data_IF_667704110065
#
_entry.id   IF_667704110065
#
_cell.length_a   1.000
_cell.length_b   1.000
_cell.length_c   1.000
_cell.angle_alpha   90.00
_cell.angle_beta   90.00
_cell.angle_gamma   90.00
#
_symmetry.space_group_name_H-M   'P 1'
#
loop_
_entity.id
_entity.type
_entity.pdbx_description
1 polymer ?
#
# COMPACT_ATOMS: atom_id res chain seq x y z
N UNK A 1 -22.54 -4.71 10.63
CA UNK A 1 -23.57 -4.40 9.30
C UNK A 1 -24.31 -3.66 9.25
N UNK A 2 -25.64 -3.81 9.78
CA UNK A 2 -26.71 -2.96 9.63
C UNK A 2 -26.21 -1.51 9.64
N UNK A 3 -25.26 -1.20 10.68
CA UNK A 3 -25.07 0.46 10.40
C UNK A 3 -23.94 0.58 9.25
N UNK A 4 -23.50 0.26 8.53
CA UNK A 4 -22.66 0.27 7.83
C UNK A 4 -23.35 0.19 6.51
N UNK A 5 -24.38 -0.54 6.25
CA UNK A 5 -25.54 -0.68 5.01
C UNK A 5 -25.98 0.68 5.32
N UNK A 6 -26.82 1.02 6.89
CA UNK A 6 -27.46 2.34 6.43
C UNK A 6 -26.52 3.71 6.14
N UNK A 7 -25.14 3.73 6.46
CA UNK A 7 -24.12 4.54 6.45
C UNK A 7 -24.19 4.64 4.49
N UNK A 8 -24.10 3.63 4.03
CA UNK A 8 -23.57 3.12 3.15
C UNK A 8 -24.74 4.40 2.10
N UNK A 9 -26.05 3.44 2.54
CA UNK A 9 -27.39 3.80 1.75
C UNK A 9 -27.39 5.36 2.08
N UNK A 10 -27.66 6.14 3.09
CA UNK A 10 -27.49 7.74 3.31
C UNK A 10 -26.21 8.49 2.55
N UNK A 11 -25.16 7.60 2.37
CA UNK A 11 -24.01 8.46 1.09
C UNK A 11 -24.28 8.01 0.08
N UNK A 12 -25.14 7.04 -0.35
CA UNK A 12 -25.06 6.95 -1.96
C UNK A 12 -26.56 7.29 -2.65
N UNK A 13 -27.23 7.47 -1.67
CA UNK A 13 -28.83 7.56 -2.19
C UNK A 13 -29.18 9.03 -1.69
N UNK A 14 -27.89 9.90 -1.50
CA UNK A 14 -28.32 11.07 -1.23
C UNK A 14 -28.49 11.91 -2.30
N UNK A 15 -29.87 13.00 -2.10
CA UNK A 15 -30.75 13.96 -3.24
C UNK A 15 -30.12 14.98 -3.51
N UNK A 16 -28.57 15.62 -2.79
CA UNK A 16 -28.40 16.30 -3.06
C UNK A 16 -28.29 17.48 -1.93
N UNK A 17 -29.60 17.25 -1.14
CA UNK A 17 -29.83 17.95 0.10
C UNK A 17 -28.54 17.75 1.13
N UNK A 18 -28.02 17.11 0.74
CA UNK A 18 -26.70 16.96 2.20
C UNK A 18 -25.50 17.63 2.36
N UNK A 19 -25.46 18.56 1.04
CA UNK A 19 -24.30 19.88 1.28
C UNK A 19 -22.69 18.75 0.93
N UNK A 20 -22.86 17.59 0.25
CA UNK A 20 -21.38 17.20 0.18
C UNK A 20 -21.32 17.13 -1.63
N UNK A 21 -19.96 17.23 -1.78
CA UNK A 21 -19.49 17.13 -3.54
C UNK A 21 -20.54 16.23 -4.07
N UNK A 22 -19.98 14.67 -3.46
CA UNK A 22 -20.49 13.64 -4.16
C UNK A 22 -22.32 13.76 -4.30
N UNK A 23 -22.72 14.29 -3.43
CA UNK A 23 -24.26 14.07 -3.40
C UNK A 23 -24.81 15.58 -4.48
N UNK A 24 -23.99 16.17 -5.27
CA UNK A 24 -24.37 17.01 -6.18
C UNK A 24 -23.56 16.16 -7.83
N UNK A 25 -23.25 15.08 -7.72
CA UNK A 25 -23.14 14.64 -8.74
C UNK A 25 -23.23 13.82 -9.05
N UNK A 26 -23.88 13.61 -10.66
CA UNK A 26 -24.42 12.02 -11.21
C UNK A 26 -23.64 11.96 -12.61
N UNK A 27 -23.64 10.88 -12.72
CA UNK A 27 -23.13 10.36 -14.01
C UNK A 27 -24.03 10.81 -15.17
N UNK A 28 -22.92 11.21 -16.43
CA UNK A 28 -23.42 12.19 -17.36
C UNK A 28 -23.55 11.18 -18.54
N UNK A 29 -24.99 10.78 -18.39
CA UNK A 29 -25.49 9.40 -19.34
C UNK A 29 -26.28 9.82 -20.83
N UNK A 30 -25.97 11.46 -20.89
CA UNK A 30 -26.72 11.98 -21.99
C UNK A 30 -25.83 11.62 -23.39
N UNK A 31 -26.28 10.87 -24.11
CA UNK A 31 -25.64 10.83 -25.45
C UNK A 31 -25.03 9.45 -25.34
N UNK A 32 -24.89 8.91 -24.20
CA UNK A 32 -24.30 7.54 -24.22
C UNK A 32 -25.15 6.34 -24.90
N UNK A 33 -24.64 5.85 -25.71
CA UNK A 33 -25.29 4.69 -26.21
C UNK A 33 -24.78 3.20 -24.81
N UNK A 34 -25.56 2.71 -24.50
CA UNK A 34 -25.60 1.65 -23.65
C UNK A 34 -24.78 0.44 -24.63
N UNK A 35 -23.60 -0.37 -23.71
CA UNK A 35 -22.92 -1.28 -24.78
C UNK A 35 -23.79 -2.80 -23.98
N UNK A 36 -24.00 -4.06 -24.58
CA UNK A 36 -23.90 -5.29 -23.85
C UNK A 36 -23.65 -6.09 -22.50
N UNK A 37 -24.14 -5.65 -21.45
CA UNK A 37 -23.03 -6.42 -20.43
C UNK A 37 -22.16 -7.35 -20.52
N UNK A 38 -21.75 -8.03 -21.30
CA UNK A 38 -20.66 -9.48 -22.17
C UNK A 38 -20.17 -8.57 -22.60
N UNK A 39 -19.77 -6.97 -23.07
CA UNK A 39 -18.52 -6.37 -23.43
C UNK A 39 -18.46 -5.84 -22.16
N UNK A 40 -18.81 -5.61 -21.00
CA UNK A 40 -18.87 -4.12 -19.69
C UNK A 40 -17.49 -5.02 -19.27
N UNK A 41 -16.21 -4.65 -18.71
CA UNK A 41 -15.09 -5.48 -18.03
C UNK A 41 -15.40 -5.89 -17.28
N UNK A 42 -15.54 -6.91 -16.99
CA UNK A 42 -15.70 -7.99 -15.35
C UNK A 42 -15.19 -7.07 -14.36
N UNK A 43 -15.96 -7.23 -12.93
CA UNK A 43 -15.73 -6.77 -12.04
C UNK A 43 -14.33 -7.08 -11.16
N UNK A 44 -14.26 -8.30 -11.79
CA UNK A 44 -12.93 -9.13 -10.76
C UNK A 44 -11.60 -8.75 -11.84
N UNK A 45 -11.58 -8.21 -12.99
CA UNK A 45 -10.07 -7.48 -13.94
C UNK A 45 -10.35 -6.10 -13.14
N UNK A 46 -11.34 -5.59 -12.91
CA UNK A 46 -11.63 -3.63 -12.65
C UNK A 46 -10.33 -4.25 -11.27
N UNK A 47 -11.38 -5.41 -10.53
CA UNK A 47 -10.71 -5.26 -9.41
C UNK A 47 -8.86 -5.39 -8.42
N UNK A 48 -8.66 -5.94 -9.75
CA UNK A 48 -7.06 -6.34 -9.92
C UNK A 48 -6.16 -5.19 -10.35
N UNK A 49 -6.60 -3.69 -10.33
CA UNK A 49 -6.01 -2.55 -10.77
C UNK A 49 -6.49 -1.70 -9.48
N UNK A 50 -6.90 -2.16 -8.35
CA UNK A 50 -7.14 -1.41 -6.72
C UNK A 50 -5.98 -2.02 -6.44
N UNK A 51 -5.75 -0.97 -5.17
CA UNK A 51 -4.40 -0.92 -4.18
C UNK A 51 -5.01 0.09 -3.55
N UNK A 52 -4.61 -0.30 -1.96
CA UNK A 52 -4.56 0.41 -0.64
C UNK A 52 -3.34 1.61 -0.57
N UNK A 53 -3.70 2.39 -0.24
CA UNK A 53 -2.31 3.13 -0.07
C UNK A 53 -1.41 3.10 0.80
N UNK A 54 -0.28 3.25 0.60
CA UNK A 54 0.86 2.86 1.71
C UNK A 54 0.67 3.20 3.25
N UNK A 55 0.31 2.34 4.15
CA UNK A 55 0.67 2.30 5.12
C UNK A 55 1.26 1.60 6.65
N UNK A 56 1.78 2.02 7.37
CA UNK A 56 3.12 1.21 7.70
C UNK A 56 2.36 0.45 9.07
N UNK A 57 3.29 -0.70 9.24
CA UNK A 57 2.76 -1.07 10.69
C UNK A 57 3.80 -0.30 11.21
N UNK A 58 2.89 -0.10 12.28
CA UNK A 58 3.40 1.25 13.67
C UNK A 58 2.75 2.57 13.46
N UNK A 59 1.71 3.07 12.17
CA UNK A 59 0.86 4.13 11.88
C UNK A 59 0.10 3.64 12.02
N UNK A 60 -0.83 2.31 11.70
CA UNK A 60 -1.84 1.73 11.92
C UNK A 60 -1.65 0.14 12.98
N UNK A 61 -2.79 -0.08 14.04
CA UNK A 61 -2.58 -1.33 14.86
C UNK A 61 -2.45 -2.62 13.40
N UNK A 62 -1.75 -4.02 14.37
CA UNK A 62 -1.58 -4.94 13.35
C UNK A 62 -2.88 -5.30 12.76
N UNK A 63 -3.96 -5.44 13.41
CA UNK A 63 -5.45 -5.73 13.25
C UNK A 63 -5.70 -4.96 12.10
N UNK A 64 -5.77 -3.66 12.03
CA UNK A 64 -5.94 -2.98 10.68
C UNK A 64 -4.92 -3.27 9.27
N UNK A 65 -3.80 -3.73 9.66
CA UNK A 65 -2.56 -3.80 8.69
C UNK A 65 -3.14 -5.13 8.03
N UNK A 66 -3.47 -6.17 9.03
CA UNK A 66 -3.82 -7.37 8.43
C UNK A 66 -5.34 -7.43 7.48
N UNK A 67 -5.93 -6.77 8.18
CA UNK A 67 -7.55 -7.01 8.12
C UNK A 67 -7.66 -6.20 6.35
N UNK A 68 -6.77 -5.10 6.13
CA UNK A 68 -6.87 -4.30 4.82
C UNK A 68 -6.07 -5.51 3.97
N UNK A 69 -5.12 -5.91 4.33
CA UNK A 69 -4.31 -7.12 3.24
C UNK A 69 -5.27 -8.39 2.87
N UNK A 70 -5.74 -9.09 4.62
CA UNK A 70 -7.01 -9.88 3.75
C UNK A 70 -7.98 -9.21 3.17
N UNK A 71 -8.59 -8.20 3.30
CA UNK A 71 -9.81 -7.79 2.58
C UNK A 71 -9.51 -7.45 0.97
N UNK A 72 -8.26 -6.83 0.91
CA UNK A 72 -7.25 -6.51 -0.84
C UNK A 72 -7.67 -8.28 -1.61
N UNK A 73 -6.51 -9.32 -0.79
CA UNK A 73 -6.64 -10.63 -1.42
C UNK A 73 -7.56 -10.76 -1.46
N UNK A 74 -8.33 -11.12 -0.77
CA UNK A 74 -10.50 -11.57 -1.14
C UNK A 74 -10.82 -11.58 -2.56
N UNK A 75 -10.21 -10.04 -2.65
CA UNK A 75 -11.34 -9.08 -4.04
C UNK A 75 -10.04 -9.11 -5.28
N UNK A 76 -9.16 -9.58 -5.03
CA UNK A 76 -8.19 -9.75 -5.79
C UNK A 76 -7.55 -8.51 -6.44
N UNK A 77 -7.85 -7.40 -5.59
CA UNK A 77 -7.00 -6.31 -5.08
C UNK A 77 -5.18 -6.18 -4.87
N UNK A 78 -4.52 -5.50 -4.52
CA UNK A 78 -3.25 -5.25 -3.60
C UNK A 78 -3.92 -4.05 -2.71
N UNK A 79 -3.02 -5.33 -1.30
CA UNK A 79 -2.22 -4.19 -0.53
C UNK A 79 -1.11 -3.74 -0.30
N UNK A 80 -0.55 -2.70 0.09
CA UNK A 80 0.73 -2.19 0.65
C UNK A 80 0.87 -2.05 1.80
N UNK A 81 2.43 -2.43 2.30
CA UNK A 81 2.95 -3.03 3.51
C UNK A 81 3.21 -2.00 3.80
N UNK A 82 3.03 -0.38 3.28
CA UNK A 82 3.98 0.66 3.88
C UNK A 82 5.95 0.35 4.13
N UNK A 83 6.24 1.16 4.84
CA UNK A 83 7.52 1.46 5.36
C UNK A 83 8.26 0.70 6.07
N UNK A 84 7.35 -0.33 6.81
CA UNK A 84 7.39 -0.90 8.05
C UNK A 84 8.01 -2.02 8.09
N UNK A 85 8.48 -2.37 7.13
CA UNK A 85 8.07 -4.38 6.72
C UNK A 85 7.05 -4.92 7.55
N UNK A 86 6.95 -5.89 7.37
CA UNK A 86 5.65 -7.44 7.57
C UNK A 86 6.09 -8.35 8.14
N UNK A 87 5.74 -9.20 9.29
CA UNK A 87 5.96 -10.01 9.99
C UNK A 87 5.81 -11.56 9.33
N UNK A 88 6.66 -12.04 9.38
CA UNK A 88 7.21 -13.20 8.28
C UNK A 88 5.75 -14.30 8.15
N UNK A 89 5.31 -14.42 9.63
CA UNK A 89 4.28 -15.02 9.81
C UNK A 89 2.91 -14.98 9.03
N UNK A 90 3.06 -13.98 8.72
CA UNK A 90 2.02 -13.50 7.42
C UNK A 90 1.96 -13.99 6.06
N UNK A 91 3.43 -14.49 6.12
CA UNK A 91 3.39 -15.27 4.51
C UNK A 91 2.97 -16.29 4.21
N UNK A 92 2.28 -16.81 5.31
CA UNK A 92 1.78 -18.44 5.34
C UNK A 92 0.40 -17.85 5.50
N UNK A 93 -0.68 -18.94 4.53
CA UNK A 93 -2.19 -19.01 4.95
C UNK A 93 -2.81 -18.79 6.07
N UNK A 94 -3.39 -18.57 6.62
CA UNK A 94 -4.25 -18.95 7.51
C UNK A 94 -5.15 -19.97 7.18
N UNK A 95 -5.71 -20.89 8.13
CA UNK A 95 -6.33 -22.00 8.30
C UNK A 95 -7.58 -22.27 7.46
N UNK A 96 -8.03 -20.86 7.52
CA UNK A 96 -9.56 -20.81 6.59
C UNK A 96 -9.13 -20.61 5.06
N UNK A 97 -7.19 -20.20 4.63
CA UNK A 97 -7.47 -20.07 3.28
C UNK A 97 -7.15 -18.89 3.09
N UNK A 98 -7.56 -17.61 4.07
CA UNK A 98 -6.97 -16.61 3.72
C UNK A 98 -5.43 -15.97 3.71
N UNK A 99 -5.31 -15.02 3.28
CA UNK A 99 -3.83 -14.57 3.08
C UNK A 99 -3.64 -12.87 3.77
N UNK A 100 -2.84 -13.15 4.80
CA UNK A 100 -2.48 -11.90 5.60
C UNK A 100 -1.60 -11.04 5.03
N UNK A 101 -0.56 -11.54 3.77
CA UNK A 101 0.44 -10.83 3.57
C UNK A 101 0.25 -9.49 2.44
N UNK A 102 0.85 -8.85 2.52
CA UNK A 102 0.30 -7.49 1.69
C UNK A 102 1.33 -8.03 -0.29
N UNK A 103 0.78 -7.35 -1.04
CA UNK A 103 1.36 -8.15 -2.31
C UNK A 103 2.46 -6.92 -2.59
N UNK A 104 1.78 -5.94 -2.63
CA UNK A 104 2.79 -4.44 -2.37
C UNK A 104 3.60 -4.53 -1.57
N UNK A 105 4.65 -4.46 -1.26
CA UNK A 105 5.78 -4.03 -0.58
C UNK A 105 6.84 -3.05 -0.61
N UNK A 106 6.93 -1.98 0.36
CA UNK A 106 7.43 -1.02 0.34
C UNK A 106 9.32 -0.95 0.84
N UNK A 107 9.51 0.02 -0.08
CA UNK A 107 11.04 -0.21 0.43
C UNK A 107 11.51 1.03 0.55
N UNK A 108 11.70 2.07 2.00
CA UNK A 108 12.23 2.99 2.03
C UNK A 108 13.99 3.07 2.30
N UNK A 109 14.08 4.74 2.30
CA UNK A 109 15.82 4.79 2.12
C UNK A 109 16.29 4.13 3.72
N UNK A 110 15.17 4.25 4.78
CA UNK A 110 15.92 3.32 6.20
C UNK A 110 15.63 2.21 6.06
N UNK A 111 15.53 1.45 5.13
CA UNK A 111 15.04 -0.12 4.80
C UNK A 111 14.85 -0.73 6.32
N UNK A 112 13.61 0.13 7.16
CA UNK A 112 13.36 -0.88 8.16
C UNK A 112 12.24 -1.83 7.58
N UNK A 113 12.68 -3.37 8.44
CA UNK A 113 11.91 -4.49 8.52
C UNK A 113 12.15 -5.17 7.03
N UNK A 114 13.61 -4.81 5.98
CA UNK A 114 13.42 -5.12 4.78
C UNK A 114 14.51 -6.50 4.55
N UNK A 115 14.14 -7.62 4.61
CA UNK A 115 14.71 -8.66 4.66
C UNK A 115 14.66 -9.24 3.05
N UNK A 116 15.36 -10.50 3.12
CA UNK A 116 15.28 -11.04 2.07
C UNK A 116 13.72 -11.79 2.15
N UNK A 117 13.11 -12.40 2.94
CA UNK A 117 12.04 -12.91 2.70
C UNK A 117 11.06 -12.01 2.57
N UNK A 118 10.95 -10.72 3.40
CA UNK A 118 10.19 -9.75 2.79
C UNK A 118 10.26 -9.68 1.27
N UNK A 119 11.40 -9.44 0.94
CA UNK A 119 11.39 -8.79 -0.84
C UNK A 119 11.31 -10.24 -1.56
N UNK A 120 11.66 -11.57 -0.90
CA UNK A 120 10.89 -12.87 -1.72
C UNK A 120 9.31 -12.77 -2.33
N UNK A 121 8.56 -12.34 -1.22
CA UNK A 121 7.27 -12.33 -0.96
C UNK A 121 6.44 -11.42 -1.64
N UNK A 122 7.14 -10.85 -2.09
CA UNK A 122 6.48 -9.58 -2.79
C UNK A 122 5.96 -9.63 -4.14
N UNK A 123 4.49 -9.15 -4.49
CA UNK A 123 4.46 -9.33 -5.81
C UNK A 123 5.29 -8.59 -6.61
N UNK A 124 5.15 -7.17 -6.18
CA UNK A 124 5.34 -5.57 -6.27
C UNK A 124 6.26 -5.16 -4.89
N UNK A 125 7.62 -4.57 -5.20
CA UNK A 125 8.30 -3.84 -4.91
C UNK A 125 8.24 -2.42 -5.38
N UNK A 126 7.99 -1.40 -4.35
CA UNK A 126 7.95 -0.36 -4.40
C UNK A 126 8.63 1.05 -3.69
N UNK A 127 9.57 1.43 -4.37
CA UNK A 127 10.51 2.62 -4.10
C UNK A 127 10.20 3.27 -3.34
N UNK A 128 10.14 3.53 -1.79
CA UNK A 128 9.66 5.14 -1.45
C UNK A 128 10.85 6.23 -1.47
N UNK A 129 11.20 7.11 -2.18
CA UNK A 129 12.30 7.66 -2.54
C UNK A 129 12.06 8.95 -1.37
N UNK A 130 10.67 10.36 -1.20
CA UNK A 130 10.65 10.82 -0.29
C UNK A 130 9.31 10.70 0.20
N UNK A 131 8.71 11.98 1.59
CA UNK A 131 7.80 11.93 1.86
C UNK A 131 7.79 14.27 1.47
N UNK A 132 6.43 13.89 0.44
CA UNK A 132 5.77 15.45 -0.24
C UNK A 132 5.74 16.40 1.19
N UNK A 133 4.75 15.90 2.20
CA UNK A 133 4.49 16.61 3.64
C UNK A 133 5.32 16.90 4.01
N UNK A 134 6.61 16.46 4.16
CA UNK A 134 8.20 16.71 5.02
C UNK A 134 9.28 16.87 4.37
N UNK A 135 9.16 17.18 3.16
CA UNK A 135 10.60 17.80 2.48
C UNK A 135 11.68 17.96 3.02
N UNK A 136 12.86 17.36 3.27
CA UNK A 136 14.37 17.31 4.20
C UNK A 136 13.76 16.92 5.86
N UNK A 137 12.37 16.47 6.29
CA UNK A 137 12.32 15.95 7.50
C UNK A 137 12.71 13.97 7.51
N UNK A 138 11.88 13.61 6.18
CA UNK A 138 11.96 12.44 5.89
C UNK A 138 10.80 11.94 7.27
N UNK A 139 10.34 10.68 6.88
CA UNK A 139 9.09 9.99 7.65
C UNK A 139 9.80 9.62 9.47
N UNK A 140 9.02 9.83 10.41
CA UNK A 140 9.09 9.55 11.84
C UNK A 140 8.14 8.73 12.39
N UNK A 141 9.11 7.86 12.99
CA UNK A 141 7.56 6.93 14.14
C UNK A 141 8.58 7.37 15.52
N UNK A 142 7.83 8.36 15.84
CA UNK A 142 8.26 8.46 17.89
C UNK A 142 8.61 7.48 18.61
N UNK A 143 9.70 7.34 19.62
CA UNK A 143 9.29 6.23 20.32
C UNK A 143 8.69 5.83 20.99
N UNK A 144 7.76 6.38 21.81
CA UNK A 144 6.47 5.85 22.46
C UNK A 144 6.07 4.92 21.85
N UNK A 145 5.47 4.57 20.11
CA UNK A 145 4.99 4.29 18.91
C UNK A 145 5.75 3.10 19.06
N UNK A 146 7.15 3.17 19.14
CA UNK A 146 8.48 1.79 19.05
C UNK A 146 7.96 0.89 19.96
N UNK A 147 6.33 0.31 19.71
CA UNK A 147 6.46 -0.85 20.97
C UNK A 147 7.44 -2.19 20.62
N UNK A 148 7.38 -3.39 21.20
CA UNK A 148 8.38 -4.06 21.24
C UNK A 148 8.62 -5.04 19.91
N UNK A 149 7.04 -5.31 19.81
CA UNK A 149 6.64 -6.08 18.78
C UNK A 149 6.46 -5.10 17.36
N UNK A 150 6.58 -4.14 16.96
CA UNK A 150 6.86 -2.92 15.96
C UNK A 150 8.11 -3.42 15.90
N UNK A 151 8.80 -3.08 17.31
CA UNK A 151 10.82 -3.21 16.95
C UNK A 151 11.07 -4.04 16.25
N UNK A 152 10.52 -5.43 16.68
CA UNK A 152 10.91 -6.81 15.83
C UNK A 152 10.85 -6.77 14.66
N UNK A 153 9.92 -6.55 14.17
CA UNK A 153 9.26 -6.29 12.47
C UNK A 153 10.64 -5.29 12.11
N UNK A 154 10.83 -4.02 12.23
CA UNK A 154 11.59 -3.18 11.78
C UNK A 154 12.87 -3.27 11.79
N UNK A 155 13.31 -4.53 12.65
CA UNK A 155 14.73 -5.04 13.06
C UNK A 155 15.27 -3.37 14.07
N UNK A 156 14.60 -3.04 14.74
CA UNK A 156 15.19 -1.53 15.25
C UNK A 156 14.92 -2.39 17.05
N UNK A 157 15.56 -1.37 17.88
CA UNK A 157 15.61 -1.09 19.34
C UNK A 157 14.30 -0.87 19.64
N UNK A 158 13.71 -0.92 21.08
CA UNK A 158 11.63 -0.79 21.58
C UNK A 158 12.38 0.72 22.29
N UNK A 159 11.53 2.14 21.84
CA UNK A 159 11.34 2.91 22.84
C UNK A 159 12.23 3.67 22.14
N UNK A 160 12.92 3.45 20.99
CA UNK A 160 13.81 4.40 20.23
C UNK A 160 13.00 4.83 18.93
N UNK A 161 13.21 6.40 19.02
CA UNK A 161 12.26 6.87 17.92
C UNK A 161 13.20 6.76 16.37
N UNK A 162 12.69 6.36 15.14
CA UNK A 162 12.63 6.22 13.86
C UNK A 162 12.59 7.18 13.08
N UNK A 163 13.57 7.18 12.15
CA UNK A 163 13.44 8.27 11.28
C UNK A 163 13.95 7.65 9.81
N UNK A 164 13.06 7.58 8.87
CA UNK A 164 13.16 7.47 7.31
C UNK A 164 13.73 8.84 6.69
N UNK A 165 14.76 9.02 6.43
CA UNK A 165 15.42 10.47 5.53
C UNK A 165 15.23 10.17 4.84
N UNK A 166 15.03 11.23 3.68
CA UNK A 166 14.70 12.08 2.49
C UNK A 166 15.79 10.98 1.71
N UNK A 167 15.90 10.98 0.24
CA UNK A 167 16.56 9.63 -0.52
C UNK A 167 17.96 10.43 -0.44
N UNK A 168 18.84 11.17 0.16
CA UNK A 168 19.93 10.82 0.04
C UNK A 168 21.24 10.47 1.01
N UNK A 169 20.59 9.48 1.47
CA UNK A 169 21.59 8.26 2.34
C UNK A 169 21.87 7.67 1.68
N UNK A 170 21.62 7.17 0.44
CA UNK A 170 22.18 5.79 -0.53
C UNK A 170 21.60 6.04 -2.24
N UNK A 171 20.82 7.14 -2.09
CA UNK A 171 20.37 7.52 -3.78
C UNK A 171 20.34 9.02 -3.94
N UNK A 172 21.69 9.30 -4.21
CA UNK A 172 21.91 10.75 -4.56
C UNK A 172 21.63 11.01 -6.35
N UNK A 173 21.90 9.93 -7.38
CA UNK A 173 21.79 9.76 -9.02
C UNK A 173 21.05 9.27 -9.33
N UNK A 174 20.39 9.24 -10.74
CA UNK A 174 19.30 8.59 -11.04
C UNK A 174 20.40 7.09 -11.21
N UNK A 175 21.72 7.24 -11.21
CA UNK A 175 22.53 5.49 -11.74
C UNK A 175 22.65 4.83 -10.01
N UNK A 176 22.12 5.76 -8.88
CA UNK A 176 22.42 4.77 -7.65
C UNK A 176 20.66 4.21 -7.47
N UNK A 177 19.84 4.99 -7.96
CA UNK A 177 18.37 4.44 -8.45
C UNK A 177 18.38 3.47 -8.81
N UNK A 178 18.72 3.41 -10.10
CA UNK A 178 19.09 1.73 -11.20
C UNK A 178 19.85 0.85 -10.47
N UNK A 179 20.73 0.89 -9.48
CA UNK A 179 21.35 -0.27 -8.91
C UNK A 179 20.78 -0.57 -8.10
N UNK A 180 19.63 0.67 -7.09
CA UNK A 180 18.76 -0.24 -6.32
C UNK A 180 17.66 -1.26 -6.49
N UNK A 181 17.17 -1.03 -8.19
CA UNK A 181 16.35 -1.23 -8.57
C UNK A 181 16.63 -2.61 -9.15
N UNK A 182 17.77 -2.65 -9.58
CA UNK A 182 18.62 -3.79 -10.04
C UNK A 182 18.92 -4.85 -9.18
N UNK A 183 19.02 -4.43 -7.86
CA UNK A 183 19.67 -5.27 -6.71
C UNK A 183 18.30 -6.06 -5.88
N UNK A 184 17.03 -4.75 -5.96
CA UNK A 184 15.61 -5.42 -5.28
C UNK A 184 15.31 -6.43 -6.60
N UNK A 185 15.58 -6.39 -8.14
CA UNK A 185 15.06 -6.97 -9.11
C UNK A 185 15.94 -8.81 -9.05
N UNK A 186 17.18 -8.35 -8.43
CA UNK A 186 18.18 -9.66 -8.62
C UNK A 186 17.69 -10.58 -6.98
N UNK A 187 17.08 -10.05 -5.86
CA UNK A 187 16.51 -10.32 -5.00
C UNK A 187 14.95 -10.68 -5.02
N UNK A 188 14.28 -10.36 -6.01
CA UNK A 188 12.94 -10.86 -6.02
C UNK A 188 13.08 -11.22 -7.70
N UNK A 189 13.21 -12.94 -8.11
CA UNK A 189 13.08 -13.06 -9.27
C UNK A 189 11.68 -13.27 -9.54
N UNK A 190 10.87 -12.95 -9.11
CA UNK A 190 9.29 -13.57 -9.73
C UNK A 190 9.02 -11.81 -10.36
N UNK A 191 8.86 -12.17 -11.28
CA UNK A 191 8.79 -10.91 -12.81
C UNK A 191 8.10 -9.68 -12.07
N UNK A 192 9.33 -8.69 -11.91
CA UNK A 192 8.47 -7.14 -12.00
C UNK A 192 8.58 -7.20 -13.57
N UNK A 193 7.90 -8.16 -13.98
CA UNK A 193 7.23 -7.65 -15.56
C UNK A 193 6.52 -6.34 -15.76
N UNK A 194 6.93 -5.38 -16.64
CA UNK A 194 6.26 -4.29 -16.96
C UNK A 194 5.93 -2.94 -16.30
N UNK A 195 6.39 -3.09 -14.85
CA UNK A 195 6.10 -2.15 -13.74
C UNK A 195 7.01 -1.27 -13.65
N UNK A 196 8.41 -0.86 -14.33
CA UNK A 196 8.84 -0.20 -14.65
C UNK A 196 9.15 1.37 -15.08
N UNK A 197 7.56 1.38 -15.83
CA UNK A 197 7.19 3.15 -15.68
C UNK A 197 6.44 3.21 -14.78
N UNK A 198 6.13 2.17 -13.99
CA UNK A 198 4.77 2.96 -12.80
C UNK A 198 5.43 2.74 -11.16
N UNK A 199 6.68 2.24 -11.00
CA UNK A 199 7.53 2.92 -10.11
C UNK A 199 8.40 3.40 -9.39
N UNK A 200 8.83 4.13 -10.83
CA UNK A 200 8.71 5.95 -10.82
C UNK A 200 7.67 6.87 -10.47
N UNK A 201 6.52 6.50 -10.58
CA UNK A 201 5.48 7.40 -9.85
C UNK A 201 5.50 7.84 -8.33
N UNK A 202 6.22 8.78 -8.36
CA UNK A 202 6.47 9.81 -6.70
C UNK A 202 5.06 9.81 -6.16
N UNK A 203 4.93 9.07 -5.38
CA UNK A 203 3.76 8.83 -4.59
C UNK A 203 3.35 10.12 -4.03
N UNK A 204 2.88 11.54 -4.90
CA UNK A 204 2.70 12.54 -4.66
C UNK A 204 1.07 12.02 -3.62
N UNK A 205 1.10 11.96 -2.10
CA UNK A 205 -0.58 11.75 -1.77
C UNK A 205 -0.29 13.46 -1.14
N UNK A 206 -1.38 13.91 -1.66
CA UNK A 206 -1.28 15.06 -0.92
C UNK A 206 -2.44 14.60 0.13
#
# INVERSE_FOLDING_TARGET
EEVFRAYAKAVNEGDGKKGTLRSLLAFATDGVTPIPLAEVEPVETILTRFATGAMSFGSISAEAHETLAIAMNRIGGRSNSGEGGEDPRRFVLDDNGDSRRSKIKQVASARFGVTSAYLVDADELQIKMAQGAKPGEGGQLPGNKVYPWIAAVRHSTPGVGLISPPPHHDIYSIEDLAELIFDLRAANPREIEDEDRKSTRLNSSH
#
